data_IF_989801138973
#
_entry.id   IF_989801138973
#
_cell.length_a   1.000
_cell.length_b   1.000
_cell.length_c   1.000
_cell.angle_alpha   90.00
_cell.angle_beta   90.00
_cell.angle_gamma   90.00
#
_symmetry.space_group_name_H-M   'P 1'
#
loop_
_entity.id
_entity.type
_entity.pdbx_description
1 polymer ?
#
# COMPACT_ATOMS: atom_id res chain seq x y z
N UNK A 1 -21.75 27.51 -1.09
CA UNK A 1 -21.37 26.98 0.03
C UNK A 1 -21.30 28.27 1.17
N UNK A 2 -19.80 28.61 1.59
CA UNK A 2 -19.53 29.29 2.94
C UNK A 2 -21.00 29.94 3.36
N UNK A 3 -21.60 30.58 2.30
CA UNK A 3 -22.51 31.56 2.47
C UNK A 3 -23.85 31.08 2.45
N UNK A 4 -24.05 29.79 2.90
CA UNK A 4 -25.20 28.89 2.50
C UNK A 4 -25.50 29.03 4.01
N UNK A 5 -27.34 29.43 4.31
CA UNK A 5 -27.61 29.64 5.38
C UNK A 5 -28.05 28.54 6.15
N UNK A 6 -28.59 27.19 5.32
CA UNK A 6 -28.86 26.13 5.98
C UNK A 6 -28.19 24.76 6.20
N UNK A 7 -26.99 25.10 5.20
CA UNK A 7 -25.45 23.92 5.67
C UNK A 7 -24.47 25.03 5.65
N UNK A 8 -24.09 25.92 6.88
CA UNK A 8 -22.80 26.76 6.85
C UNK A 8 -21.59 25.75 6.81
N UNK A 9 -20.50 26.33 6.19
CA UNK A 9 -18.91 25.72 6.26
C UNK A 9 -17.73 26.22 7.00
N UNK A 10 -17.51 26.38 7.97
CA UNK A 10 -16.20 26.47 8.76
C UNK A 10 -15.03 26.31 8.13
N UNK A 11 -13.94 27.04 7.66
CA UNK A 11 -12.42 26.24 7.51
C UNK A 11 -11.55 26.91 8.56
N UNK A 12 -11.25 26.20 9.21
CA UNK A 12 -9.71 25.83 10.28
C UNK A 12 -8.79 25.92 9.37
N UNK A 13 -7.65 26.64 9.48
CA UNK A 13 -6.68 26.44 8.66
C UNK A 13 -5.19 26.40 9.96
N UNK A 14 -4.46 25.39 9.84
CA UNK A 14 -3.47 25.48 11.18
C UNK A 14 -2.55 24.87 10.80
N UNK A 15 -0.99 25.46 10.87
CA UNK A 15 0.41 25.60 10.09
C UNK A 15 1.15 26.46 10.69
N UNK A 16 2.70 25.88 10.70
CA UNK A 16 3.69 27.20 10.30
C UNK A 16 4.20 27.02 9.36
N UNK A 17 4.46 28.15 8.65
CA UNK A 17 5.17 28.29 7.58
C UNK A 17 6.62 28.39 7.87
N UNK A 18 7.72 27.60 7.53
CA UNK A 18 9.02 27.93 7.17
C UNK A 18 9.46 29.71 6.84
N UNK A 19 10.26 30.58 7.75
CA UNK A 19 10.86 31.94 7.64
C UNK A 19 10.92 31.81 6.15
N UNK A 20 11.39 30.84 5.42
CA UNK A 20 11.95 30.81 3.77
C UNK A 20 11.11 30.39 2.82
N UNK A 21 9.57 30.16 2.96
CA UNK A 21 8.48 29.89 2.52
C UNK A 21 7.86 31.16 2.00
N UNK A 22 8.06 31.61 1.17
CA UNK A 22 7.39 32.91 1.20
C UNK A 22 6.09 33.06 0.06
N UNK A 23 6.32 31.46 -0.49
CA UNK A 23 4.97 30.83 -1.55
C UNK A 23 3.68 30.69 -0.75
N UNK A 24 4.07 30.08 0.66
CA UNK A 24 3.14 29.71 1.38
C UNK A 24 2.66 30.64 2.20
N UNK A 25 3.74 32.05 2.92
CA UNK A 25 3.10 33.21 3.09
C UNK A 25 2.25 34.00 1.88
N UNK A 26 2.60 34.35 1.29
CA UNK A 26 2.01 34.88 -0.39
C UNK A 26 0.81 34.12 -0.51
N UNK A 27 0.66 32.70 -0.18
CA UNK A 27 -0.82 32.16 -0.19
C UNK A 27 -1.88 32.64 0.97
N UNK A 28 -1.37 32.44 1.95
CA UNK A 28 -2.33 33.22 3.00
C UNK A 28 -2.74 34.21 2.91
N UNK A 29 -1.74 35.12 2.66
CA UNK A 29 -2.19 36.49 2.60
C UNK A 29 -3.19 36.45 1.60
N UNK A 30 -3.17 36.14 -0.21
CA UNK A 30 -3.96 35.85 -0.85
C UNK A 30 -5.58 35.70 -0.14
N UNK A 31 -5.37 34.53 0.78
CA UNK A 31 -6.89 34.17 1.63
C UNK A 31 -7.08 34.84 2.65
N UNK A 32 -6.54 35.56 3.03
CA UNK A 32 -7.12 36.71 3.95
C UNK A 32 -7.73 37.45 3.16
N UNK A 33 -6.93 38.32 2.48
CA UNK A 33 -6.99 39.99 1.23
C UNK A 33 -9.28 38.95 0.95
N UNK A 34 -9.08 37.95 0.35
CA UNK A 34 -10.45 37.16 -0.11
C UNK A 34 -11.59 37.26 0.90
N UNK A 35 -10.93 36.69 1.70
CA UNK A 35 -11.86 36.48 3.16
C UNK A 35 -12.89 37.87 3.25
N UNK A 36 -12.01 39.17 3.80
CA UNK A 36 -11.68 40.44 4.04
C UNK A 36 -12.92 41.16 2.85
N UNK A 37 -12.31 40.73 1.19
CA UNK A 37 -13.05 41.01 0.62
C UNK A 37 -14.52 40.93 0.08
N UNK A 38 -14.94 39.59 0.45
CA UNK A 38 -15.86 38.67 0.39
C UNK A 38 -16.84 38.42 1.63
N UNK A 39 -16.16 39.17 2.66
CA UNK A 39 -16.94 39.32 4.15
C UNK A 39 -16.81 37.91 4.47
N UNK A 40 -16.27 37.13 4.41
CA UNK A 40 -16.72 35.68 4.45
C UNK A 40 -15.19 35.32 5.76
N UNK A 41 -15.04 36.40 6.53
CA UNK A 41 -13.62 36.13 7.62
C UNK A 41 -14.32 35.58 8.90
N UNK A 42 -15.81 35.43 8.76
CA UNK A 42 -16.07 34.66 9.87
C UNK A 42 -16.57 33.28 9.73
N UNK A 43 -15.79 32.94 8.12
CA UNK A 43 -15.97 31.37 8.02
C UNK A 43 -14.69 30.55 7.87
N UNK A 44 -13.82 31.64 7.96
CA UNK A 44 -12.20 31.29 7.24
C UNK A 44 -11.66 31.52 9.02
N UNK A 45 -10.89 30.82 9.55
CA UNK A 45 -10.39 31.02 11.03
C UNK A 45 -8.38 30.29 10.61
N UNK A 46 -7.53 31.34 10.72
CA UNK A 46 -6.03 30.59 10.79
C UNK A 46 -5.46 30.68 11.99
N UNK A 47 -4.98 29.64 12.31
CA UNK A 47 -4.62 29.20 13.14
C UNK A 47 -2.84 29.30 13.86
N UNK A 48 -2.11 30.42 13.84
CA UNK A 48 -0.34 30.54 13.64
C UNK A 48 -0.12 29.54 14.20
N UNK A 49 1.16 29.32 14.20
CA UNK A 49 2.16 28.38 15.31
C UNK A 49 1.23 26.82 15.82
N UNK A 50 0.71 26.02 15.05
CA UNK A 50 0.60 25.05 15.32
C UNK A 50 1.48 23.82 15.65
N UNK A 51 1.25 23.49 16.77
CA UNK A 51 1.69 22.16 17.62
C UNK A 51 1.17 21.26 18.30
N UNK A 52 1.63 20.29 18.42
CA UNK A 52 0.84 18.91 19.32
C UNK A 52 0.10 19.81 20.28
N UNK A 53 0.32 20.86 21.23
CA UNK A 53 -1.01 21.47 22.10
C UNK A 53 -2.29 21.84 21.37
N UNK A 54 -2.10 22.58 20.39
CA UNK A 54 -3.04 22.60 19.30
C UNK A 54 -3.33 21.62 18.96
N UNK A 55 -2.98 20.55 18.29
CA UNK A 55 -3.39 19.40 17.38
C UNK A 55 -5.02 18.77 18.48
N UNK A 56 -4.37 18.91 19.79
CA UNK A 56 -5.27 17.64 20.40
C UNK A 56 -6.82 18.72 20.45
N UNK A 57 -7.00 19.60 20.50
CA UNK A 57 -7.98 20.73 20.54
C UNK A 57 -8.82 20.44 18.97
N UNK A 58 -7.48 20.65 18.20
CA UNK A 58 -7.98 20.54 16.89
C UNK A 58 -8.81 19.08 16.27
N UNK A 59 -8.35 17.92 16.57
CA UNK A 59 -8.63 16.67 16.58
C UNK A 59 -10.03 16.33 16.81
N UNK A 60 -10.19 17.03 18.51
CA UNK A 60 -11.65 16.52 19.01
C UNK A 60 -12.73 17.50 17.94
N UNK A 61 -12.45 18.91 17.41
CA UNK A 61 -13.46 19.44 17.17
C UNK A 61 -13.48 19.95 16.11
N UNK A 62 -12.74 19.07 15.47
CA UNK A 62 -12.75 18.57 13.55
C UNK A 62 -13.91 17.81 13.11
N UNK A 63 -14.57 17.87 12.10
CA UNK A 63 -15.52 16.71 11.16
C UNK A 63 -15.32 16.37 10.75
N UNK A 64 -14.46 16.88 9.55
CA UNK A 64 -13.89 16.72 8.61
C UNK A 64 -12.33 17.01 8.71
N UNK A 65 -11.25 16.45 8.55
CA UNK A 65 -10.10 16.29 7.93
C UNK A 65 -9.96 16.60 6.53
N UNK A 66 -9.33 17.60 6.33
CA UNK A 66 -8.84 18.04 4.50
C UNK A 66 -7.62 17.32 4.27
N UNK A 67 -7.25 16.82 3.50
CA UNK A 67 -6.15 16.47 3.04
C UNK A 67 -5.83 16.66 1.44
N UNK A 68 -5.26 17.71 0.58
CA UNK A 68 -5.54 18.18 -0.62
C UNK A 68 -3.50 17.76 -1.08
N UNK A 69 -2.79 16.85 -0.83
CA UNK A 69 -1.60 16.24 -1.38
C UNK A 69 -1.65 16.19 -2.60
N UNK A 70 -0.54 16.51 -3.75
CA UNK A 70 -0.35 16.48 -4.61
C UNK A 70 0.23 15.01 -4.79
N UNK A 71 -0.61 14.43 -5.59
CA UNK A 71 -0.09 12.77 -5.95
C UNK A 71 1.01 12.73 -6.70
N UNK A 72 2.32 11.39 -6.77
CA UNK A 72 2.21 10.91 -5.61
C UNK A 72 3.43 11.23 -4.46
N UNK A 73 3.18 12.31 -3.95
CA UNK A 73 3.95 13.10 -3.28
C UNK A 73 4.17 13.10 -1.64
N UNK A 74 2.73 12.58 -1.22
CA UNK A 74 2.82 12.13 -0.20
C UNK A 74 2.93 10.80 0.46
N UNK A 75 4.07 10.32 0.93
CA UNK A 75 4.62 9.04 1.08
C UNK A 75 3.37 8.41 2.56
N UNK A 76 3.28 9.28 3.23
CA UNK A 76 1.71 8.65 4.33
C UNK A 76 0.92 9.88 4.06
N UNK A 77 1.66 10.14 5.71
CA UNK A 77 0.36 11.15 6.41
C UNK A 77 -0.67 10.80 7.72
N UNK A 78 0.15 11.41 8.48
CA UNK A 78 -0.43 10.50 10.11
C UNK A 78 -1.53 11.61 10.69
N UNK A 79 -1.87 12.67 9.92
CA UNK A 79 -2.57 13.62 10.39
C UNK A 79 -4.36 12.84 10.05
N UNK A 80 -4.46 12.47 9.48
CA UNK A 80 -5.66 11.69 8.72
C UNK A 80 -6.16 10.62 10.25
N UNK A 81 -4.60 9.79 10.16
CA UNK A 81 -4.92 8.71 11.39
C UNK A 81 -5.32 8.99 12.51
N UNK A 82 -4.79 10.58 13.21
CA UNK A 82 -4.94 11.20 14.37
C UNK A 82 -6.64 11.66 14.24
N UNK A 83 -7.20 12.22 13.04
CA UNK A 83 -8.38 12.78 12.94
C UNK A 83 -9.29 11.36 13.03
N UNK A 84 -9.15 10.22 12.20
CA UNK A 84 -10.21 8.97 12.60
C UNK A 84 -10.13 8.64 13.60
N UNK A 85 -9.09 8.32 14.36
CA UNK A 85 -9.05 7.88 15.76
C UNK A 85 -10.11 8.65 17.03
N UNK A 86 -10.13 10.03 16.55
CA UNK A 86 -11.05 10.73 17.55
C UNK A 86 -12.30 11.36 17.00
N UNK A 87 -12.77 10.62 15.57
CA UNK A 87 -14.23 10.31 15.44
C UNK A 87 -14.55 11.48 14.10
N UNK A 88 -13.17 12.00 13.89
CA UNK A 88 -13.43 13.08 12.56
C UNK A 88 -13.06 12.09 11.38
N UNK A 89 -14.02 12.67 10.08
CA UNK A 89 -14.02 11.71 9.00
C UNK A 89 -12.92 12.43 8.10
N UNK A 90 -11.80 11.90 7.31
CA UNK A 90 -11.43 11.91 6.12
C UNK A 90 -11.98 12.35 4.93
N UNK A 91 -11.18 13.28 4.17
CA UNK A 91 -11.83 14.06 2.99
C UNK A 91 -10.21 14.31 1.99
N UNK A 92 -10.19 13.08 1.60
CA UNK A 92 -8.64 13.29 0.89
C UNK A 92 -8.71 12.68 -0.79
N UNK A 93 -7.50 13.36 -1.19
CA UNK A 93 -6.77 12.85 -2.60
C UNK A 93 -6.03 11.31 -1.77
N UNK A 94 -6.57 9.96 -3.26
CA UNK A 94 -6.26 8.94 -2.39
C UNK A 94 -4.60 9.07 -2.84
N UNK A 95 -3.80 9.08 -2.03
CA UNK A 95 -1.96 9.19 -2.18
C UNK A 95 -1.39 8.84 -0.45
N UNK A 96 -0.11 8.31 -0.19
CA UNK A 96 0.04 8.03 1.08
C UNK A 96 -0.68 7.08 1.86
N UNK A 97 -1.10 7.13 2.96
CA UNK A 97 -1.95 6.74 3.86
C UNK A 97 -3.26 6.39 3.49
N UNK A 98 -3.64 7.05 2.68
CA UNK A 98 -5.43 7.09 2.62
C UNK A 98 -5.60 6.00 1.14
N UNK A 99 -4.60 6.15 0.32
CA UNK A 99 -4.93 5.06 -0.96
C UNK A 99 -5.03 3.92 -0.29
N UNK A 100 -4.34 3.62 0.71
CA UNK A 100 -3.67 2.20 1.29
C UNK A 100 -5.10 1.78 2.50
N UNK A 101 -6.03 2.85 2.94
CA UNK A 101 -6.81 2.80 4.02
C UNK A 101 -8.49 3.24 3.97
N UNK A 102 -8.59 3.47 2.59
CA UNK A 102 -9.85 4.06 1.85
C UNK A 102 -10.96 3.08 1.96
N UNK A 103 -11.60 2.96 2.08
CA UNK A 103 -12.58 1.81 2.12
C UNK A 103 -14.36 2.04 1.39
N UNK A 104 -14.16 3.91 1.12
CA UNK A 104 -15.85 3.40 0.52
C UNK A 104 -16.74 4.25 1.51
N UNK A 105 -16.23 3.61 3.16
CA UNK A 105 -17.33 4.20 3.92
C UNK A 105 -16.85 4.73 5.39
N UNK A 106 -15.54 5.49 5.16
CA UNK A 106 -14.65 5.68 6.48
C UNK A 106 -14.36 7.16 6.33
N UNK A 107 -14.70 7.58 4.91
CA UNK A 107 -14.70 9.37 4.59
C UNK A 107 -15.01 9.31 3.28
N UNK A 108 -14.36 10.22 2.40
CA UNK A 108 -14.45 10.70 1.42
C UNK A 108 -12.91 10.34 0.37
N UNK A 109 -12.89 10.53 -0.68
CA UNK A 109 -11.91 10.10 -1.86
C UNK A 109 -12.37 11.43 -2.94
N UNK A 110 -10.77 12.36 -2.94
CA UNK A 110 -11.60 13.54 -3.86
C UNK A 110 -10.95 12.67 -5.29
N UNK A 111 -11.38 12.26 -6.31
CA UNK A 111 -11.05 11.77 -7.37
C UNK A 111 -10.05 12.48 -7.78
N UNK A 112 -8.88 11.91 -8.50
CA UNK A 112 -7.16 12.23 -9.13
C UNK A 112 -7.61 12.60 -10.34
N UNK A 113 -6.80 13.43 -11.56
CA UNK A 113 -7.05 13.62 -12.91
C UNK A 113 -6.10 12.90 -13.29
N UNK A 114 -5.71 11.47 -12.84
CA UNK A 114 -4.44 10.51 -13.69
C UNK A 114 -4.57 11.53 -15.19
N UNK A 115 -3.00 11.06 -15.45
CA UNK A 115 -2.95 11.35 -16.86
C UNK A 115 -3.06 12.83 -17.33
N UNK A 116 -3.43 13.78 -16.74
CA UNK A 116 -3.29 14.72 -16.98
C UNK A 116 -1.78 15.92 -16.78
N UNK A 117 -1.31 16.66 -17.39
CA UNK A 117 0.23 16.65 -17.95
C UNK A 117 -0.04 18.48 -17.17
N UNK A 118 -0.54 18.80 -17.40
CA UNK A 118 -0.77 20.64 -17.26
C UNK A 118 -1.16 20.56 -15.71
N UNK A 119 -0.37 20.83 -14.95
CA UNK A 119 -0.86 21.21 -13.46
C UNK A 119 -1.91 22.27 -12.97
N UNK A 120 -1.87 23.43 -13.74
CA UNK A 120 -3.28 23.70 -13.47
C UNK A 120 -4.42 23.93 -13.67
N UNK A 121 -4.62 22.69 -14.89
CA UNK A 121 -5.65 21.89 -15.42
C UNK A 121 -5.88 20.98 -14.02
N UNK A 122 -5.16 20.25 -13.94
CA UNK A 122 -5.37 19.54 -12.59
C UNK A 122 -5.78 19.78 -11.41
N UNK A 123 -5.21 21.09 -10.75
CA UNK A 123 -5.60 22.08 -10.01
C UNK A 123 -7.08 22.28 -10.37
N UNK A 124 -7.64 22.70 -11.09
CA UNK A 124 -8.84 22.91 -11.58
C UNK A 124 -9.84 21.96 -11.38
N UNK A 125 -9.41 21.07 -11.99
CA UNK A 125 -10.36 19.55 -12.14
C UNK A 125 -10.73 19.04 -10.67
N UNK A 126 -9.24 18.86 -9.92
CA UNK A 126 -9.18 18.25 -8.57
C UNK A 126 -9.93 19.08 -7.55
N UNK A 127 -10.31 20.78 -7.85
CA UNK A 127 -10.28 21.68 -6.89
C UNK A 127 -11.98 21.59 -7.35
N UNK A 128 -12.43 21.33 -8.14
CA UNK A 128 -13.88 21.55 -9.04
C UNK A 128 -14.53 19.98 -8.20
N UNK A 129 -14.16 18.80 -8.32
CA UNK A 129 -14.42 17.94 -7.64
C UNK A 129 -14.41 18.13 -6.17
N UNK A 130 -13.26 18.22 -5.12
CA UNK A 130 -13.75 18.87 -3.88
C UNK A 130 -14.70 19.55 -3.58
N UNK A 131 -15.34 20.62 -4.51
CA UNK A 131 -16.35 21.21 -4.44
C UNK A 131 -17.74 20.26 -4.52
N UNK A 132 -17.82 20.10 -5.34
CA UNK A 132 -19.01 18.76 -5.62
C UNK A 132 -19.36 18.11 -4.91
N UNK A 133 -18.10 17.00 -3.85
CA UNK A 133 -17.79 16.25 -2.98
C UNK A 133 -18.65 16.88 -1.62
N UNK A 134 -18.02 17.59 -1.40
CA UNK A 134 -18.40 18.53 -0.50
C UNK A 134 -19.81 19.10 -0.35
N UNK A 135 -20.14 19.72 -1.51
CA UNK A 135 -21.91 20.12 -1.71
C UNK A 135 -23.15 18.80 -1.62
N UNK A 136 -22.40 17.75 -2.43
CA UNK A 136 -23.39 16.66 -2.65
C UNK A 136 -23.39 15.14 -1.97
N UNK A 137 -22.54 15.35 -1.05
CA UNK A 137 -22.36 13.96 -0.09
C UNK A 137 -21.71 14.69 0.94
N UNK A 138 -20.91 15.64 1.38
CA UNK A 138 -20.38 15.45 2.72
C UNK A 138 -21.04 16.67 3.40
N UNK A 139 -21.89 17.49 2.45
CA UNK A 139 -22.43 18.85 3.66
C UNK A 139 -23.96 18.19 4.12
N UNK A 140 -24.98 17.48 2.99
CA UNK A 140 -25.71 16.37 3.08
C UNK A 140 -25.79 15.59 4.77
N UNK A 141 -25.01 14.80 4.38
CA UNK A 141 -25.02 13.65 5.47
C UNK A 141 -24.71 14.15 6.74
N UNK A 142 -23.70 15.39 6.92
CA UNK A 142 -23.67 16.58 8.39
C UNK A 142 -24.94 16.95 8.69
N UNK A 143 -25.54 17.83 8.21
CA UNK A 143 -26.85 18.46 7.92
C UNK A 143 -28.12 17.64 7.79
N UNK A 144 -28.33 16.66 7.47
CA UNK A 144 -29.63 15.65 7.30
C UNK A 144 -29.43 15.40 9.04
N UNK A 145 -30.03 15.94 9.52
CA UNK A 145 -30.45 15.68 11.44
C UNK A 145 -31.80 15.07 11.78
N UNK A 146 -32.20 13.82 12.46
CA UNK A 146 -33.11 13.01 12.57
C UNK A 146 -33.66 14.08 13.45
N UNK A 147 -35.03 13.72 14.49
CA UNK A 147 -35.96 14.42 15.07
C UNK A 147 -35.50 15.13 16.65
N UNK A 148 -33.92 14.53 16.82
CA UNK A 148 -32.99 14.52 17.72
C UNK A 148 -31.57 15.24 17.71
N UNK A 149 -31.93 15.74 16.45
CA UNK A 149 -30.25 16.63 15.99
C UNK A 149 -29.06 15.68 15.77
N UNK A 150 -29.18 14.74 15.51
CA UNK A 150 -28.19 14.04 15.76
C UNK A 150 -28.28 13.21 13.63
N UNK A 151 -27.23 13.50 13.05
CA UNK A 151 -27.05 13.19 12.07
C UNK A 151 -26.26 11.77 11.64
N UNK A 152 -27.54 10.87 11.78
CA UNK A 152 -27.31 9.10 11.78
C UNK A 152 -26.18 8.54 10.97
N UNK A 153 -26.30 8.51 9.76
CA UNK A 153 -25.89 8.65 8.91
C UNK A 153 -24.20 8.57 8.97
N UNK A 154 -23.83 10.77 9.51
CA UNK A 154 -22.57 10.50 9.77
C UNK A 154 -21.52 9.93 11.34
N UNK A 155 -22.86 9.46 12.26
CA UNK A 155 -22.17 9.08 13.34
C UNK A 155 -21.82 7.26 12.91
N UNK A 156 -23.00 6.68 11.68
CA UNK A 156 -22.60 5.09 11.28
C UNK A 156 -20.99 5.40 10.62
N UNK A 157 -21.05 6.29 9.94
CA UNK A 157 -19.41 6.50 8.85
C UNK A 157 -18.83 6.62 10.14
N UNK A 158 -18.76 7.41 11.55
CA UNK A 158 -17.45 7.41 12.11
C UNK A 158 -17.55 5.87 12.92
N UNK A 159 -18.68 5.37 13.46
CA UNK A 159 -18.57 4.25 14.26
C UNK A 159 -17.69 2.93 12.75
N UNK A 160 -18.10 2.90 12.09
CA UNK A 160 -17.45 2.34 11.23
C UNK A 160 -15.79 2.37 11.10
N UNK A 161 -15.45 4.08 11.21
CA UNK A 161 -14.06 4.55 10.97
C UNK A 161 -13.24 3.89 12.29
N UNK A 162 -13.82 4.08 12.91
CA UNK A 162 -13.14 3.36 14.07
C UNK A 162 -13.04 2.20 14.44
N UNK A 163 -14.02 1.29 14.26
CA UNK A 163 -14.32 -0.33 14.09
C UNK A 163 -12.86 -0.09 13.13
N UNK A 164 -13.25 -0.05 12.03
CA UNK A 164 -12.53 -0.61 11.25
C UNK A 164 -10.85 -0.42 10.53
N UNK A 165 -10.74 0.84 10.59
CA UNK A 165 -9.63 1.71 10.20
C UNK A 165 -9.07 2.10 11.31
N UNK A 166 -9.78 2.49 13.32
CA UNK A 166 -8.85 2.31 13.65
C UNK A 166 -7.84 1.47 14.51
N UNK A 167 -7.57 0.22 14.57
CA UNK A 167 -7.24 -1.04 14.51
C UNK A 167 -5.98 -0.72 13.76
N UNK A 168 -5.95 -0.65 12.10
CA UNK A 168 -4.81 -0.50 11.54
C UNK A 168 -3.91 0.41 11.22
N UNK A 169 -4.52 1.72 12.14
CA UNK A 169 -4.12 2.93 11.89
C UNK A 169 -2.68 3.33 13.39
N UNK A 170 -2.88 2.03 14.20
CA UNK A 170 -2.47 2.13 15.69
C UNK A 170 -1.04 2.18 15.71
N UNK A 171 0.08 3.09 16.32
CA UNK A 171 1.63 3.23 16.41
C UNK A 171 2.09 1.63 16.98
N UNK A 172 0.85 1.27 17.88
CA UNK A 172 1.70 0.04 18.26
C UNK A 172 1.65 -0.94 17.53
N UNK A 173 0.66 -1.43 16.90
CA UNK A 173 0.76 -2.67 15.61
C UNK A 173 1.76 -2.26 14.64
N UNK A 174 2.45 -0.91 14.01
CA UNK A 174 3.46 -0.46 12.99
C UNK A 174 4.42 -1.16 14.10
N UNK A 175 4.91 -0.74 15.83
CA UNK A 175 5.85 -0.81 16.25
C UNK A 175 5.65 -2.63 16.54
N UNK A 176 5.31 -3.26 16.55
CA UNK A 176 4.50 -4.86 16.78
C UNK A 176 5.41 -5.59 15.13
N UNK A 177 4.63 -5.01 14.28
CA UNK A 177 4.97 -5.50 12.55
C UNK A 177 6.80 -5.47 12.42
N UNK A 178 7.08 -4.53 13.25
CA UNK A 178 8.80 -4.05 12.86
C UNK A 178 9.54 -5.22 13.24
N UNK A 179 8.88 -5.41 14.75
CA UNK A 179 9.61 -6.20 15.52
C UNK A 179 9.61 -7.06 15.50
N UNK A 180 8.22 -7.96 15.02
CA UNK A 180 8.04 -9.27 14.78
C UNK A 180 8.77 -9.42 12.95
N UNK A 181 8.65 -8.57 11.87
CA UNK A 181 8.45 -8.58 11.04
C UNK A 181 10.24 -8.75 10.49
N UNK A 182 10.56 -7.43 11.19
CA UNK A 182 11.94 -7.47 10.78
C UNK A 182 13.25 -7.14 11.94
N UNK A 183 13.05 -6.62 12.77
CA UNK A 183 14.15 -7.21 14.59
C UNK A 183 14.44 -8.00 14.70
N UNK A 184 13.38 -8.39 15.24
CA UNK A 184 13.50 -9.86 16.20
C UNK A 184 14.32 -11.05 14.90
N UNK A 185 13.97 -11.04 13.14
CA UNK A 185 14.36 -12.12 12.52
C UNK A 185 15.80 -11.86 12.21
N UNK A 186 16.20 -10.28 12.36
CA UNK A 186 17.59 -9.87 11.41
C UNK A 186 18.55 -10.08 13.35
N UNK A 187 18.11 -10.07 14.25
CA UNK A 187 18.91 -10.35 15.29
C UNK A 187 19.11 -12.01 15.80
N UNK A 188 18.07 -12.87 15.42
CA UNK A 188 18.36 -13.88 15.50
C UNK A 188 19.46 -14.19 14.78
N UNK A 189 19.38 -13.84 12.88
CA UNK A 189 19.97 -14.45 11.87
C UNK A 189 22.05 -13.46 12.60
N UNK A 190 22.01 -12.50 13.06
CA UNK A 190 22.95 -12.19 12.86
C UNK A 190 23.24 -13.17 14.31
N UNK A 191 22.73 -13.45 15.61
CA UNK A 191 23.72 -14.33 16.78
C UNK A 191 23.64 -15.34 15.62
N UNK A 192 22.78 -16.33 15.14
CA UNK A 192 23.59 -17.51 14.04
C UNK A 192 24.60 -17.49 13.34
N UNK A 193 24.96 -16.59 12.37
CA UNK A 193 26.03 -16.31 11.76
C UNK A 193 27.38 -15.88 12.51
N UNK A 194 27.08 -15.18 13.95
CA UNK A 194 28.55 -14.94 14.38
C UNK A 194 28.36 -16.16 15.44
N UNK A 195 27.87 -17.18 15.51
CA UNK A 195 28.60 -17.82 16.10
C UNK A 195 29.28 -19.20 15.63
N UNK A 196 30.17 -19.87 16.79
CA UNK A 196 31.11 -20.83 16.96
C UNK A 196 32.15 -20.55 15.80
N UNK A 197 32.72 -19.47 16.20
CA UNK A 197 34.11 -19.11 15.40
C UNK A 197 33.46 -18.52 13.97
N UNK A 198 32.50 -18.01 13.42
CA UNK A 198 31.72 -17.11 12.70
C UNK A 198 31.76 -18.69 11.51
N UNK A 199 30.62 -19.66 12.12
CA UNK A 199 30.56 -20.45 11.14
C UNK A 199 29.70 -20.37 10.21
N UNK A 200 28.79 -20.12 10.28
CA UNK A 200 27.46 -19.56 9.55
C UNK A 200 27.55 -18.17 8.59
N UNK A 201 28.28 -17.46 9.39
CA UNK A 201 28.87 -16.72 8.24
C UNK A 201 29.78 -16.92 6.79
N UNK A 202 30.72 -18.15 7.42
CA UNK A 202 31.84 -18.52 6.41
C UNK A 202 30.62 -19.42 5.55
N UNK A 203 29.97 -20.20 5.63
CA UNK A 203 28.82 -20.97 5.02
C UNK A 203 28.08 -19.95 4.14
N UNK A 204 27.24 -19.53 4.65
CA UNK A 204 26.58 -18.11 3.91
C UNK A 204 27.28 -17.61 2.75
N UNK A 205 28.52 -17.18 3.35
CA UNK A 205 29.93 -16.61 2.06
C UNK A 205 30.22 -17.77 1.13
N UNK A 206 30.32 -19.37 1.68
CA UNK A 206 30.89 -20.30 0.32
C UNK A 206 29.77 -20.24 -0.38
N UNK A 207 28.35 -20.70 -0.10
CA UNK A 207 26.97 -20.78 -0.92
C UNK A 207 27.02 -19.75 -1.41
N UNK A 208 27.22 -18.38 -1.15
CA UNK A 208 27.14 -17.02 -2.34
C UNK A 208 28.30 -17.53 -3.19
N UNK A 209 29.26 -17.71 -3.08
CA UNK A 209 30.24 -18.01 -3.89
C UNK A 209 29.98 -18.79 -5.07
N UNK A 210 29.31 -20.14 -4.55
CA UNK A 210 28.69 -20.86 -5.55
C UNK A 210 28.18 -20.64 -6.24
N UNK A 211 27.13 -20.19 -5.95
CA UNK A 211 25.60 -19.29 -6.32
C UNK A 211 26.32 -18.18 -7.87
N UNK A 212 26.83 -17.55 -7.43
CA UNK A 212 27.21 -16.49 -8.16
C UNK A 212 28.15 -17.07 -9.81
N UNK A 213 29.20 -18.37 -9.03
CA UNK A 213 29.89 -18.44 -10.29
C UNK A 213 28.74 -19.62 -11.00
N UNK A 214 27.81 -20.18 -10.51
CA UNK A 214 26.71 -21.51 -11.14
C UNK A 214 26.03 -20.91 -11.67
N UNK A 215 25.15 -19.84 -11.42
CA UNK A 215 24.25 -19.55 -12.06
C UNK A 215 23.46 -19.20 -13.15
N UNK A 216 24.61 -18.43 -13.89
CA UNK A 216 24.28 -18.30 -15.43
C UNK A 216 23.73 -19.67 -15.96
N UNK A 217 24.10 -20.93 -15.68
CA UNK A 217 23.86 -22.00 -16.27
C UNK A 217 22.80 -22.58 -15.17
N UNK A 218 22.00 -22.06 -14.91
CA UNK A 218 20.65 -22.36 -14.53
C UNK A 218 19.77 -21.93 -14.99
N UNK A 219 19.10 -23.16 -15.92
CA UNK A 219 17.76 -23.08 -16.88
C UNK A 219 16.80 -23.73 -16.25
N UNK A 220 15.31 -23.36 -16.70
CA UNK A 220 14.16 -23.83 -16.72
C UNK A 220 13.83 -24.29 -18.25
N UNK A 221 14.31 -25.52 -18.47
CA UNK A 221 14.63 -25.88 -19.59
C UNK A 221 13.16 -26.88 -20.53
N UNK A 222 12.25 -26.68 -19.37
CA UNK A 222 10.79 -27.56 -19.95
C UNK A 222 9.84 -26.55 -18.97
N UNK A 223 8.45 -26.61 -19.21
CA UNK A 223 7.50 -26.36 -17.97
C UNK A 223 6.34 -27.35 -18.84
N UNK A 224 5.47 -28.05 -18.08
CA UNK A 224 4.85 -28.93 -18.69
C UNK A 224 3.22 -28.77 -17.46
N UNK A 225 2.47 -28.50 -18.22
CA UNK A 225 0.68 -28.17 -17.34
C UNK A 225 0.15 -29.38 -17.23
N UNK A 226 -0.90 -29.57 -16.64
CA UNK A 226 -1.69 -30.76 -16.62
C UNK A 226 -3.17 -30.39 -15.98
N UNK A 227 -4.33 -30.75 -15.84
CA UNK A 227 -5.36 -30.41 -14.50
C UNK A 227 -5.89 -29.77 -14.93
N UNK A 228 -5.57 -28.52 -15.59
CA UNK A 228 -6.71 -27.18 -16.20
C UNK A 228 -7.57 -27.70 -17.28
N UNK A 229 -8.86 -27.41 -17.03
CA UNK A 229 -10.49 -27.64 -17.54
C UNK A 229 -10.23 -26.58 -18.87
N UNK A 230 -10.61 -26.70 -20.01
CA UNK A 230 -11.01 -25.77 -21.05
C UNK A 230 -11.46 -24.26 -20.66
N UNK A 231 -12.22 -24.28 -19.66
CA UNK A 231 -12.60 -22.80 -19.38
C UNK A 231 -12.36 -22.73 -17.12
N UNK A 232 -11.08 -22.40 -17.32
CA UNK A 232 -10.32 -22.37 -16.01
C UNK A 232 -11.43 -21.41 -14.68
N UNK A 233 -11.45 -22.23 -13.91
CA UNK A 233 -12.99 -22.22 -12.27
C UNK A 233 -11.66 -21.49 -11.25
N UNK A 234 -12.13 -20.74 -10.69
CA UNK A 234 -11.30 -20.41 -9.77
C UNK A 234 -11.28 -21.88 -8.54
N UNK A 235 -9.85 -21.92 -8.08
CA UNK A 235 -10.24 -23.22 -7.33
C UNK A 235 -9.71 -24.57 -8.21
N UNK A 236 -9.72 -24.72 -9.31
CA UNK A 236 -9.38 -25.37 -10.34
C UNK A 236 -8.13 -25.79 -9.81
N UNK A 237 -7.47 -27.33 -9.85
CA UNK A 237 -6.43 -27.62 -9.63
C UNK A 237 -5.13 -28.03 -10.53
N UNK A 238 -3.90 -27.21 -10.81
CA UNK A 238 -2.86 -26.96 -12.48
C UNK A 238 -2.07 -27.75 -11.69
N UNK A 239 -1.73 -29.02 -11.99
CA UNK A 239 -0.46 -29.54 -11.75
C UNK A 239 0.57 -29.61 -12.74
N UNK A 240 2.12 -28.89 -12.38
CA UNK A 240 3.02 -27.79 -12.88
C UNK A 240 4.11 -29.02 -12.75
N UNK A 241 4.59 -29.86 -13.75
CA UNK A 241 6.20 -30.19 -14.11
C UNK A 241 6.91 -29.41 -14.66
N UNK A 242 8.28 -29.33 -14.26
CA UNK A 242 9.39 -28.62 -14.49
C UNK A 242 10.54 -29.71 -14.81
N UNK A 243 11.17 -28.85 -15.68
CA UNK A 243 12.84 -29.31 -16.19
C UNK A 243 13.72 -28.74 -15.92
N UNK A 244 14.58 -28.87 -15.23
CA UNK A 244 15.45 -27.67 -14.67
C UNK A 244 16.95 -28.35 -14.60
N UNK A 245 18.14 -27.50 -15.44
CA UNK A 245 18.94 -27.29 -15.37
C UNK A 245 19.77 -26.66 -13.94
N UNK A 246 19.74 -27.45 -12.90
CA UNK A 246 21.39 -26.70 -12.01
C UNK A 246 22.45 -26.00 -11.81
N UNK A 247 22.58 -26.31 -13.30
CA UNK A 247 24.38 -25.40 -13.78
C UNK A 247 25.15 -25.99 -12.42
N UNK A 248 25.09 -27.46 -12.05
CA UNK A 248 25.66 -28.36 -11.33
C UNK A 248 25.49 -27.89 -9.76
N UNK A 249 24.50 -27.21 -9.31
CA UNK A 249 24.22 -26.87 -7.69
C UNK A 249 23.36 -27.88 -7.93
N UNK A 250 23.10 -28.54 -6.29
CA UNK A 250 22.62 -29.50 -5.62
C UNK A 250 21.26 -28.95 -5.39
N UNK A 251 19.48 -30.05 -5.96
CA UNK A 251 18.56 -29.48 -5.69
C UNK A 251 18.24 -28.66 -4.49
N UNK A 252 18.69 -29.09 -2.89
CA UNK A 252 18.84 -28.13 -1.93
C UNK A 252 19.65 -26.96 -2.03
N UNK A 253 20.19 -26.56 -3.18
CA UNK A 253 20.87 -25.26 -2.94
C UNK A 253 19.76 -23.87 -3.71
N UNK A 254 18.61 -24.69 -4.08
CA UNK A 254 17.71 -24.20 -5.09
C UNK A 254 15.91 -23.79 -4.35
N UNK A 255 15.29 -22.94 -4.68
CA UNK A 255 14.12 -23.34 -4.35
C UNK A 255 13.17 -23.36 -5.79
N UNK A 256 12.54 -23.91 -6.44
CA UNK A 256 11.83 -24.17 -7.66
C UNK A 256 9.98 -23.71 -7.06
N UNK A 257 9.62 -22.47 -7.82
CA UNK A 257 8.56 -22.19 -7.21
C UNK A 257 7.70 -22.23 -8.82
N UNK A 258 5.75 -23.07 -8.23
CA UNK A 258 5.21 -22.71 -9.59
C UNK A 258 4.63 -21.35 -9.35
N UNK A 259 4.62 -20.11 -10.13
CA UNK A 259 3.98 -18.76 -10.36
C UNK A 259 2.93 -18.99 -10.90
N UNK A 260 1.77 -18.44 -10.23
CA UNK A 260 0.30 -18.53 -11.32
C UNK A 260 -0.22 -17.13 -10.68
N UNK A 261 -0.62 -16.14 -12.06
CA UNK A 261 -1.28 -15.08 -11.78
C UNK A 261 -2.48 -14.51 -12.49
N UNK A 262 -2.89 -13.25 -12.70
CA UNK A 262 -3.42 -12.51 -14.38
C UNK A 262 -2.47 -12.34 -14.41
N UNK A 263 -2.92 -12.99 -16.34
CA UNK A 263 -2.19 -12.78 -17.64
C UNK A 263 -2.73 -11.28 -18.10
N UNK A 264 -1.83 -9.85 -18.75
CA UNK A 264 -2.87 -8.94 -19.06
C UNK A 264 -1.84 -9.28 -20.71
N UNK A 265 -2.48 -8.40 -21.49
CA UNK A 265 -2.19 -8.29 -23.21
C UNK A 265 -0.93 -8.81 -23.73
N UNK A 266 0.07 -8.11 -22.73
CA UNK A 266 1.63 -7.95 -22.36
C UNK A 266 2.20 -9.17 -21.97
N UNK A 267 1.73 -10.63 -21.90
CA UNK A 267 1.66 -11.37 -21.14
C UNK A 267 3.03 -11.39 -19.51
N UNK A 268 2.03 -10.18 -19.12
CA UNK A 268 3.00 -9.98 -17.76
C UNK A 268 2.20 -10.52 -16.81
N UNK A 269 2.96 -11.36 -15.78
CA UNK A 269 2.27 -12.00 -14.56
C UNK A 269 1.46 -10.89 -13.20
N UNK A 270 0.43 -10.40 -13.02
CA UNK A 270 -0.34 -9.63 -11.37
C UNK A 270 -0.64 -10.54 -10.95
N UNK A 271 -1.09 -10.00 -9.64
CA UNK A 271 -1.75 -10.58 -8.22
C UNK A 271 -0.89 -12.00 -8.03
N UNK A 272 0.48 -12.17 -8.05
CA UNK A 272 0.87 -13.44 -8.10
C UNK A 272 0.85 -14.24 -6.86
N UNK A 273 0.14 -15.95 -7.18
CA UNK A 273 0.75 -16.31 -6.14
C UNK A 273 2.13 -17.69 -6.40
N UNK A 274 2.59 -18.04 -5.35
CA UNK A 274 3.75 -18.98 -5.63
C UNK A 274 3.59 -20.21 -4.79
N UNK A 275 4.11 -21.54 -5.53
CA UNK A 275 3.67 -22.77 -4.59
C UNK A 275 5.26 -23.18 -4.76
N UNK A 276 6.01 -23.42 -3.35
CA UNK A 276 6.96 -23.96 -3.64
C UNK A 276 6.80 -25.94 -4.05
N UNK A 277 7.58 -25.95 -5.60
CA UNK A 277 7.19 -27.47 -6.29
C UNK A 277 8.67 -28.57 -5.38
N UNK A 278 7.96 -29.31 -5.68
CA UNK A 278 9.21 -30.83 -5.13
C UNK A 278 9.76 -31.04 -5.78
N UNK A 279 11.10 -31.34 -5.90
CA UNK A 279 11.87 -31.76 -6.83
C UNK A 279 11.56 -34.14 -6.60
N UNK A 280 11.34 -34.49 -7.61
CA UNK A 280 10.67 -35.64 -8.05
C UNK A 280 11.55 -36.72 -8.36
N UNK A 281 12.73 -36.52 -8.81
CA UNK A 281 13.71 -37.46 -9.69
C UNK A 281 14.61 -36.42 -10.36
N UNK A 282 15.44 -37.14 -11.48
CA UNK A 282 16.19 -36.62 -12.51
C UNK A 282 16.22 -37.15 -13.81
N UNK A 283 16.03 -36.15 -14.68
CA UNK A 283 15.73 -37.26 -16.46
C UNK A 283 17.20 -36.58 -17.28
N UNK A 284 18.04 -37.16 -17.65
CA UNK A 284 18.79 -36.47 -18.78
C UNK A 284 20.20 -35.75 -18.41
N UNK A 285 20.03 -35.95 -16.88
CA UNK A 285 21.25 -34.79 -16.57
C UNK A 285 20.70 -33.53 -15.46
N UNK A 286 19.03 -33.37 -15.89
CA UNK A 286 18.37 -32.08 -15.56
C UNK A 286 17.54 -32.87 -14.17
N UNK A 287 16.68 -31.87 -13.50
CA UNK A 287 16.17 -32.36 -12.50
C UNK A 287 15.02 -31.84 -12.37
N UNK A 288 13.88 -32.78 -12.05
CA UNK A 288 12.24 -32.79 -12.39
C UNK A 288 11.83 -32.73 -11.27
N UNK A 289 11.17 -31.47 -11.21
CA UNK A 289 10.29 -30.50 -10.31
C UNK A 289 8.79 -30.56 -10.30
N UNK A 290 8.14 -31.08 -9.34
CA UNK A 290 6.43 -31.45 -9.50
C UNK A 290 5.88 -30.15 -8.30
N UNK A 291 4.58 -30.03 -8.69
CA UNK A 291 3.92 -29.19 -7.51
C UNK A 291 2.43 -29.00 -8.44
N UNK A 292 1.51 -28.58 -7.26
CA UNK A 292 0.55 -28.69 -7.73
C UNK A 292 0.07 -27.57 -6.95
N UNK A 293 -1.18 -26.46 -7.57
CA UNK A 293 -1.10 -25.18 -7.08
C UNK A 293 -3.19 -24.80 -7.54
N UNK A 294 -3.53 -24.20 -6.74
CA UNK A 294 -4.81 -24.12 -7.01
C UNK A 294 -5.15 -22.33 -7.85
N UNK A 295 -5.97 -22.35 -9.02
CA UNK A 295 -6.16 -21.25 -9.51
C UNK A 295 -6.68 -19.98 -8.50
N UNK A 296 -5.99 -18.75 -8.23
CA UNK A 296 -6.47 -17.86 -7.26
C UNK A 296 -7.53 -16.68 -7.48
N UNK A 297 -7.95 -16.83 -9.15
CA UNK A 297 -8.54 -15.92 -9.55
C UNK A 297 -9.87 -16.78 -10.63
N UNK A 298 -11.02 -15.86 -11.09
CA UNK A 298 -11.54 -16.22 -12.19
C UNK A 298 -10.67 -15.18 -13.36
N UNK A 299 -11.23 -15.97 -15.12
CA UNK A 299 -10.86 -15.20 -15.89
C UNK A 299 -9.36 -15.78 -16.35
N UNK A 300 -8.88 -15.12 -17.25
CA UNK A 300 -7.54 -15.47 -17.67
C UNK A 300 -6.39 -15.93 -16.78
N UNK A 301 -6.04 -16.67 -16.65
CA UNK A 301 -4.57 -16.85 -15.47
C UNK A 301 -3.81 -17.54 -16.35
N UNK A 302 -2.41 -16.86 -16.71
CA UNK A 302 -0.91 -17.49 -16.69
C UNK A 302 -0.61 -17.87 -15.74
N UNK A 303 1.02 -18.85 -15.66
CA UNK A 303 1.46 -19.32 -14.97
C UNK A 303 2.90 -19.52 -15.33
N UNK A 304 4.22 -19.50 -14.74
CA UNK A 304 5.40 -19.41 -15.16
C UNK A 304 6.07 -20.41 -14.05
N UNK A 305 7.23 -20.55 -14.05
CA UNK A 305 7.97 -21.91 -13.13
C UNK A 305 9.51 -20.41 -12.95
N UNK A 306 9.37 -20.34 -11.67
CA UNK A 306 10.71 -19.87 -11.50
C UNK A 306 11.79 -20.41 -10.44
N UNK A 307 13.12 -20.67 -10.65
CA UNK A 307 14.13 -21.26 -9.96
C UNK A 307 14.72 -19.77 -8.90
N UNK A 308 15.05 -19.89 -7.59
CA UNK A 308 15.57 -18.83 -6.48
C UNK A 308 16.92 -19.32 -5.93
N UNK A 309 17.47 -19.01 -5.52
CA UNK A 309 18.93 -19.47 -4.75
C UNK A 309 18.40 -19.68 -3.01
N UNK A 310 18.19 -20.66 -2.11
CA UNK A 310 18.00 -20.81 -1.60
C UNK A 310 19.26 -21.58 -0.30
N UNK A 311 19.62 -21.35 0.54
CA UNK A 311 20.08 -21.13 1.46
C UNK A 311 19.73 -20.90 3.39
N UNK A 312 19.61 -21.81 4.19
CA UNK A 312 19.32 -21.30 5.81
C UNK A 312 19.78 -20.12 6.20
N UNK A 313 20.39 -19.60 5.63
CA UNK A 313 21.12 -18.16 6.40
C UNK A 313 20.59 -17.15 5.10
N UNK A 314 20.02 -17.40 4.49
CA UNK A 314 19.49 -16.13 4.19
C UNK A 314 17.97 -15.62 4.57
N UNK A 315 17.77 -14.27 4.58
CA UNK A 315 16.99 -13.69 5.27
C UNK A 315 15.60 -14.21 4.14
N UNK A 316 15.46 -14.33 2.97
CA UNK A 316 14.78 -14.59 1.94
C UNK A 316 15.26 -15.40 0.76
N UNK A 317 14.75 -16.27 0.12
CA UNK A 317 14.63 -16.21 -1.28
C UNK A 317 14.81 -15.73 -2.29
N UNK A 318 14.92 -14.40 -2.28
CA UNK A 318 14.92 -12.61 -2.77
C UNK A 318 16.25 -12.33 -2.75
N UNK A 319 17.31 -13.07 -1.15
CA UNK A 319 18.09 -11.84 -1.00
C UNK A 319 19.56 -11.69 -1.94
N UNK A 320 19.04 -12.77 -2.80
CA UNK A 320 20.71 -12.27 -3.92
C UNK A 320 19.86 -11.68 -5.15
N UNK A 321 18.77 -11.71 -5.55
CA UNK A 321 18.37 -11.32 -6.55
C UNK A 321 18.55 -11.52 -7.76
N UNK A 322 19.06 -12.84 -7.64
CA UNK A 322 18.97 -13.83 -8.59
C UNK A 322 17.46 -14.71 -8.86
N UNK A 323 17.21 -14.75 -10.20
CA UNK A 323 15.84 -15.46 -10.55
C UNK A 323 16.14 -15.93 -12.06
N UNK A 324 15.92 -17.53 -11.81
CA UNK A 324 15.89 -18.14 -13.78
C UNK A 324 14.39 -18.44 -14.22
N UNK A 325 14.08 -17.70 -14.95
CA UNK A 325 12.69 -18.53 -15.47
C UNK A 325 13.14 -19.30 -16.81
N UNK A 326 11.80 -19.95 -17.54
CA UNK A 326 11.60 -20.19 -18.72
C UNK A 326 12.24 -19.38 -20.18
#
# INVERSE_FOLDING_TARGET
>A
MLLDPVRPVQLVVAGKSHPADDGGKALIQQIVKFADEADVRHRIVFLPDYDMSMARFLYWGCDVWLNNPLRPLEACGTSGMKSALNGGLNLSIRDGWWDEMYDGENGWAIPTADGITDDNRRDDLEAAALYELLEQAVLPKFYDRGEDGVPARWIEMVRHTLEQLGPKVLASRMVQDYTLGYYAPAAHSARAVSADGYHGAKDVASYRGRVEQAWRNVKVTRVDSEGLPDTPVIGAELSLRAIVDLGGMEPGAVVVQAVVGRVDEGEDLSDIRTTEMSHVGSEGGEHVYAGETRLPHSGAVGYTVRVLPRHHGLASDAELGLVSTP
#
